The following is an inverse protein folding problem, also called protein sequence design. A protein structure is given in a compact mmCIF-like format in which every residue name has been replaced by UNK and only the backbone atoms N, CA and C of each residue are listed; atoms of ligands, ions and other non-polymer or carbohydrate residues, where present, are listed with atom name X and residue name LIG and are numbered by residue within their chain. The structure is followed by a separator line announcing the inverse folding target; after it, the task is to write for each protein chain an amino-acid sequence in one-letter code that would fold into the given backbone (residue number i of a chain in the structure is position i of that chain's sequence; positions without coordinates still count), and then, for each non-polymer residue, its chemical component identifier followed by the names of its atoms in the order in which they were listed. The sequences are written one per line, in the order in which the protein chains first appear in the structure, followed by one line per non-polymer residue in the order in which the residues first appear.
data_IF_136248421250
#
_entry.id   IF_136248421250
#
_cell.length_a   1.000
_cell.length_b   1.000
_cell.length_c   1.000
_cell.angle_alpha   90.00
_cell.angle_beta   90.00
_cell.angle_gamma   90.00
#
_symmetry.space_group_name_H-M   'P 1'
#
loop_
_entity.id
_entity.type
_entity.pdbx_description
1 polymer ?
#
# COMPACT_ATOMS: atom_id res chain seq x y z
N UNK A 1 0.09 14.01 -40.89
CA UNK A 1 -0.51 14.74 -39.58
C UNK A 1 0.36 15.69 -38.65
N UNK A 2 0.04 16.39 -38.22
CA UNK A 2 1.32 17.12 -37.41
C UNK A 2 1.36 16.14 -36.32
N UNK A 3 2.21 15.43 -35.74
CA UNK A 3 2.49 14.85 -34.30
C UNK A 3 2.11 15.58 -33.38
N UNK A 4 0.77 15.25 -32.56
CA UNK A 4 0.62 15.47 -31.32
C UNK A 4 1.41 15.64 -30.12
N UNK A 5 2.47 15.49 -30.03
CA UNK A 5 3.40 15.53 -29.32
C UNK A 5 3.21 16.28 -28.19
N UNK A 6 2.99 16.38 -26.92
CA UNK A 6 3.15 17.24 -25.54
C UNK A 6 4.20 16.93 -24.62
N UNK A 7 5.02 18.01 -24.29
CA UNK A 7 6.31 18.17 -23.87
C UNK A 7 5.81 18.52 -22.27
N UNK A 8 6.83 17.55 -21.19
CA UNK A 8 6.69 17.61 -19.80
C UNK A 8 6.54 19.47 -19.62
N UNK A 9 5.83 19.50 -18.35
CA UNK A 9 5.78 20.95 -17.73
C UNK A 9 6.22 21.07 -16.33
N UNK A 10 6.52 22.29 -16.08
CA UNK A 10 6.89 22.55 -14.57
C UNK A 10 8.19 22.68 -14.13
N UNK A 11 8.50 22.89 -12.54
CA UNK A 11 9.58 23.43 -12.32
C UNK A 11 11.09 21.88 -12.89
N UNK A 12 12.08 22.52 -12.99
CA UNK A 12 13.24 21.39 -13.62
C UNK A 12 14.12 20.88 -12.42
N UNK A 13 13.84 22.27 -11.18
CA UNK A 13 14.69 21.67 -9.83
C UNK A 13 13.23 21.10 -8.87
N UNK A 14 12.12 20.03 -9.18
CA UNK A 14 11.24 20.14 -8.80
C UNK A 14 11.58 19.03 -7.61
N UNK A 15 11.27 18.54 -6.44
CA UNK A 15 11.69 17.10 -5.88
C UNK A 15 10.44 16.16 -6.21
N UNK A 16 9.26 17.10 -6.59
CA UNK A 16 8.41 15.97 -6.54
C UNK A 16 7.68 15.96 -8.10
N UNK A 17 7.45 14.64 -8.92
CA UNK A 17 6.96 14.98 -10.00
C UNK A 17 5.92 13.88 -10.10
N UNK A 18 4.66 14.16 -11.08
CA UNK A 18 3.39 13.53 -11.18
C UNK A 18 3.59 12.92 -13.18
N UNK A 19 3.13 12.00 -12.96
CA UNK A 19 2.87 10.97 -14.42
C UNK A 19 2.02 10.66 -14.73
N UNK A 20 1.16 11.00 -15.52
CA UNK A 20 -0.04 10.56 -16.51
C UNK A 20 -0.20 9.79 -17.34
N UNK A 21 -0.89 8.86 -17.66
CA UNK A 21 -1.04 7.90 -18.43
C UNK A 21 -0.65 8.31 -20.13
N UNK A 22 -1.43 9.38 -20.75
CA UNK A 22 -1.38 9.88 -22.28
C UNK A 22 -2.21 11.00 -22.08
N UNK A 23 -1.82 12.12 -22.74
CA UNK A 23 -2.35 13.49 -23.47
C UNK A 23 -3.86 13.19 -23.67
N UNK A 24 -4.75 14.03 -23.31
CA UNK A 24 -5.90 14.13 -23.76
C UNK A 24 -6.12 15.56 -24.83
N UNK A 25 -6.90 15.70 -25.81
CA UNK A 25 -7.86 15.98 -26.74
C UNK A 25 -7.29 17.90 -26.28
N UNK A 26 -7.25 18.18 -24.93
CA UNK A 26 -7.06 19.89 -24.47
C UNK A 26 -5.90 19.83 -24.57
N UNK A 27 -4.86 18.96 -23.93
CA UNK A 27 -3.15 18.92 -23.85
C UNK A 27 -3.02 19.56 -25.02
N UNK A 28 -3.71 18.93 -26.04
CA UNK A 28 -3.08 19.15 -27.27
C UNK A 28 -3.47 20.32 -28.08
N UNK A 29 -4.48 20.59 -27.68
CA UNK A 29 -4.92 22.13 -27.85
C UNK A 29 -4.36 23.44 -27.42
N UNK A 30 -4.10 22.94 -25.95
CA UNK A 30 -3.42 23.83 -25.54
C UNK A 30 -2.64 24.46 -25.60
N UNK A 31 -1.99 25.84 -26.14
CA UNK A 31 -0.83 26.36 -26.22
C UNK A 31 0.09 27.77 -25.72
N UNK A 32 1.35 26.97 -25.70
CA UNK A 32 2.00 25.80 -25.99
C UNK A 32 0.99 24.00 -25.49
N UNK A 33 1.29 23.11 -26.16
CA UNK A 33 0.89 22.48 -25.60
C UNK A 33 1.54 21.75 -23.65
N UNK A 34 0.61 21.13 -23.28
CA UNK A 34 0.80 21.28 -21.76
C UNK A 34 0.24 19.46 -21.57
N UNK A 35 0.65 18.91 -20.29
CA UNK A 35 -0.27 17.97 -19.73
C UNK A 35 -0.73 18.56 -18.34
N UNK A 36 -1.93 17.41 -17.94
CA UNK A 36 -2.93 17.96 -17.18
C UNK A 36 -3.67 19.39 -17.29
N UNK A 37 -3.91 19.85 -18.26
CA UNK A 37 -4.79 21.36 -18.45
C UNK A 37 -6.16 21.10 -18.99
N UNK A 38 -6.66 19.44 -19.31
CA UNK A 38 -8.37 19.02 -19.29
C UNK A 38 -9.00 18.94 -18.21
N UNK A 39 -9.83 18.36 -17.99
CA UNK A 39 -11.15 18.38 -16.83
C UNK A 39 -9.98 17.49 -16.11
N UNK A 40 -9.30 16.24 -16.12
CA UNK A 40 -8.68 15.24 -15.35
C UNK A 40 -7.57 16.24 -14.83
N UNK A 41 -7.12 17.27 -15.13
CA UNK A 41 -6.38 18.49 -14.75
C UNK A 41 -6.43 19.51 -14.05
N UNK A 42 -7.79 19.50 -13.75
CA UNK A 42 -8.83 20.75 -13.32
C UNK A 42 -8.62 19.89 -11.61
N UNK A 43 -9.03 18.60 -12.20
CA UNK A 43 -9.08 17.83 -10.90
C UNK A 43 -7.97 18.05 -10.03
N UNK A 44 -6.89 17.57 -10.38
CA UNK A 44 -5.56 17.60 -10.52
C UNK A 44 -5.39 18.50 -9.56
N UNK A 45 -5.34 19.99 -10.36
CA UNK A 45 -5.01 21.39 -9.69
C UNK A 45 -5.80 21.16 -8.12
N UNK A 46 -7.34 20.75 -7.97
CA UNK A 46 -8.31 20.78 -6.63
C UNK A 46 -7.44 20.28 -5.53
N UNK A 47 -6.65 19.02 -6.28
CA UNK A 47 -6.37 17.90 -5.45
C UNK A 47 -4.91 18.66 -4.39
N UNK A 48 -4.13 18.99 -5.61
CA UNK A 48 -3.11 19.85 -5.27
C UNK A 48 -2.65 21.30 -4.18
N UNK A 49 -4.27 21.84 -4.90
CA UNK A 49 -4.47 23.00 -3.55
C UNK A 49 -4.89 22.31 -2.04
N UNK A 50 -5.43 21.57 -2.48
CA UNK A 50 -5.83 21.17 -1.06
C UNK A 50 -4.74 19.98 0.33
N UNK A 51 -3.61 19.32 -0.70
CA UNK A 51 -2.48 19.03 -0.28
C UNK A 51 -1.71 19.99 0.13
N UNK A 52 -1.67 20.89 -0.64
CA UNK A 52 -0.76 22.36 -0.06
C UNK A 52 0.63 21.94 -0.80
N UNK A 53 0.60 21.67 -1.93
CA UNK A 53 1.21 21.18 -3.06
C UNK A 53 1.35 22.75 -4.36
N UNK A 54 2.29 23.51 -4.27
CA UNK A 54 1.96 24.17 -5.15
C UNK A 54 2.44 23.88 -6.62
N UNK A 55 1.31 23.66 -7.78
CA UNK A 55 1.45 22.93 -8.83
C UNK A 55 2.96 23.95 -9.51
N UNK A 56 3.03 25.22 -9.52
CA UNK A 56 4.67 25.35 -9.96
C UNK A 56 5.43 24.87 -9.31
N UNK A 57 5.55 24.05 -8.21
CA UNK A 57 7.24 23.25 -7.93
C UNK A 57 7.11 22.04 -8.03
N UNK A 58 5.85 21.28 -9.00
CA UNK A 58 5.98 19.83 -9.63
C UNK A 58 5.78 19.61 -10.83
N UNK A 59 6.49 19.48 -11.30
CA UNK A 59 6.98 18.87 -13.00
C UNK A 59 5.92 17.30 -12.88
N UNK A 60 5.28 18.10 -13.90
CA UNK A 60 4.11 17.03 -14.75
C UNK A 60 4.67 16.49 -16.04
N UNK A 61 4.32 15.11 -16.24
CA UNK A 61 4.58 14.43 -17.72
C UNK A 61 3.25 13.20 -17.68
N UNK A 62 3.49 12.83 -19.12
CA UNK A 62 3.12 11.82 -18.93
C UNK A 62 3.48 10.26 -19.25
N UNK A 63 3.68 9.23 -19.29
CA UNK A 63 4.07 7.96 -20.21
C UNK A 63 4.20 7.97 -21.67
N UNK A 64 3.36 7.99 -22.14
CA UNK A 64 2.68 8.44 -23.69
C UNK A 64 2.88 9.73 -23.80
N UNK A 65 3.64 10.53 -24.95
CA UNK A 65 3.59 11.73 -25.07
C UNK A 65 2.73 12.29 -26.32
N UNK A 66 1.92 11.25 -26.71
CA UNK A 66 1.02 11.50 -27.93
C UNK A 66 -0.12 11.73 -28.06
N UNK A 67 -1.06 11.72 -28.77
CA UNK A 67 -2.42 11.12 -29.22
C UNK A 67 -2.28 10.91 -30.43
N UNK A 68 -1.92 10.18 -31.38
CA UNK A 68 -1.23 9.96 -32.53
C UNK A 68 -2.17 8.38 -32.83
N UNK A 69 -2.24 7.40 -31.39
CA UNK A 69 -2.62 6.19 -31.66
C UNK A 69 -3.57 6.40 -30.50
N UNK A 70 -4.61 5.25 -30.17
CA UNK A 70 -5.16 4.93 -28.47
C UNK A 70 -4.25 4.42 -27.61
N UNK A 71 -4.31 4.90 -26.67
CA UNK A 71 -3.76 4.26 -25.73
C UNK A 71 -3.23 2.40 -25.51
N UNK A 72 -4.39 1.86 -25.70
CA UNK A 72 -4.34 0.24 -26.33
C UNK A 72 -2.83 0.19 -27.26
N UNK A 73 -2.92 1.08 -27.73
CA UNK A 73 -1.99 0.30 -28.86
C UNK A 73 -0.44 0.27 -28.78
N UNK A 74 -0.29 1.54 -27.59
CA UNK A 74 1.05 1.68 -27.01
C UNK A 74 1.19 0.39 -25.51
N UNK A 75 0.09 0.51 -24.56
CA UNK A 75 -0.04 -0.63 -23.44
C UNK A 75 -1.53 -0.71 -23.19
N UNK A 76 -1.53 -1.89 -23.34
CA UNK A 76 -2.81 -2.59 -23.28
C UNK A 76 -2.74 -3.42 -21.82
N UNK A 77 -3.53 -3.04 -20.99
CA UNK A 77 -4.06 -4.32 -19.51
C UNK A 77 -5.38 -4.66 -19.59
N UNK A 78 -5.32 -5.88 -19.96
CA UNK A 78 -6.72 -6.44 -20.14
C UNK A 78 -7.43 -6.85 -18.51
N UNK A 79 -9.00 -7.24 -19.09
CA UNK A 79 -9.42 -7.65 -18.23
C UNK A 79 -8.55 -8.28 -17.01
N UNK A 80 -7.90 -9.43 -17.03
CA UNK A 80 -7.28 -10.65 -16.29
C UNK A 80 -6.14 -9.85 -15.73
N UNK A 81 -5.55 -8.62 -15.94
CA UNK A 81 -4.39 -7.96 -15.48
C UNK A 81 -3.17 -8.27 -16.07
N UNK A 82 -3.08 -8.63 -17.71
CA UNK A 82 -2.38 -8.81 -17.64
C UNK A 82 -2.08 -7.64 -19.01
N UNK A 83 -0.43 -7.08 -18.90
CA UNK A 83 -0.13 -6.51 -19.77
C UNK A 83 0.53 -6.84 -21.15
N UNK A 84 0.68 -5.84 -22.36
CA UNK A 84 1.33 -5.59 -23.17
C UNK A 84 2.03 -4.63 -23.89
N UNK A 85 3.17 -4.19 -24.14
CA UNK A 85 3.89 -3.24 -24.43
C UNK A 85 4.13 -3.41 -25.85
N UNK A 86 4.06 -2.60 -26.51
CA UNK A 86 4.42 -2.04 -28.19
C UNK A 86 5.84 -1.67 -28.22
N UNK A 87 6.35 -1.93 -29.35
CA UNK A 87 8.11 -1.53 -29.32
C UNK A 87 8.08 0.38 -29.21
N UNK A 88 6.91 0.84 -29.56
CA UNK A 88 6.30 2.10 -29.36
C UNK A 88 6.46 2.88 -28.01
N UNK A 89 5.49 1.98 -27.24
CA UNK A 89 5.06 2.32 -25.60
C UNK A 89 6.57 1.97 -25.01
N UNK A 90 7.68 0.99 -25.57
CA UNK A 90 8.85 0.79 -24.74
C UNK A 90 9.57 1.82 -24.96
N UNK A 91 9.77 2.84 -26.23
CA UNK A 91 10.15 3.93 -26.38
C UNK A 91 9.71 4.62 -25.58
N UNK A 92 8.80 4.85 -25.15
CA UNK A 92 8.28 6.01 -24.81
C UNK A 92 8.48 6.12 -23.09
N UNK A 93 8.61 4.62 -22.56
CA UNK A 93 8.90 4.49 -20.79
C UNK A 93 10.48 4.71 -21.33
N UNK A 94 11.11 4.24 -22.08
CA UNK A 94 12.80 4.77 -21.62
C UNK A 94 13.06 6.41 -22.08
N UNK A 95 12.14 6.65 -22.67
CA UNK A 95 12.30 8.28 -23.02
C UNK A 95 11.59 8.91 -21.67
N UNK A 96 10.70 8.28 -20.79
CA UNK A 96 10.48 8.90 -19.51
C UNK A 96 11.55 8.23 -18.44
N UNK A 97 12.25 7.13 -18.72
CA UNK A 97 13.45 6.71 -17.59
C UNK A 97 14.66 7.98 -17.81
N UNK A 98 14.52 8.36 -19.41
CA UNK A 98 15.70 9.31 -19.46
C UNK A 98 15.34 10.71 -18.61
N UNK A 99 14.17 11.38 -19.08
CA UNK A 99 13.37 12.17 -18.44
C UNK A 99 13.66 12.79 -17.19
N UNK A 100 13.07 11.52 -16.42
CA UNK A 100 13.01 11.36 -14.81
C UNK A 100 14.65 10.96 -14.23
N UNK A 101 15.32 10.71 -14.78
CA UNK A 101 16.65 10.70 -14.24
C UNK A 101 17.61 11.89 -14.59
N UNK A 102 17.02 13.14 -15.40
CA UNK A 102 18.20 14.12 -15.49
C UNK A 102 17.59 15.05 -14.37
N UNK A 103 16.50 14.98 -13.54
CA UNK A 103 15.56 15.83 -12.62
C UNK A 103 16.52 15.40 -11.61
N UNK A 104 16.47 16.15 -10.14
CA UNK A 104 16.83 15.95 -8.85
C UNK A 104 15.61 15.28 -7.73
N UNK A 105 14.64 14.37 -8.74
CA UNK A 105 13.59 14.03 -8.03
C UNK A 105 13.88 13.40 -6.88
N UNK A 106 13.09 13.74 -6.20
CA UNK A 106 13.04 12.44 -4.67
C UNK A 106 11.91 11.91 -4.90
N UNK A 107 11.05 11.65 -5.38
CA UNK A 107 9.82 11.06 -5.59
C UNK A 107 8.88 11.11 -6.94
N UNK A 108 8.08 10.23 -7.44
CA UNK A 108 7.09 10.69 -8.42
C UNK A 108 5.66 10.14 -7.87
N UNK A 109 4.48 10.50 -8.62
CA UNK A 109 2.94 10.31 -7.93
C UNK A 109 3.02 9.41 -9.74
N UNK A 110 2.64 8.26 -9.41
CA UNK A 110 2.28 7.32 -10.18
C UNK A 110 0.99 7.40 -10.75
N UNK A 111 0.03 8.47 -11.72
CA UNK A 111 -1.46 8.44 -11.71
C UNK A 111 -2.19 7.51 -12.57
N UNK A 112 -3.00 6.19 -11.44
CA UNK A 112 -3.36 5.27 -12.77
C UNK A 112 -2.03 4.11 -13.17
N UNK A 113 -2.88 2.98 -13.42
CA UNK A 113 -2.07 1.62 -13.52
C UNK A 113 -1.46 1.78 -15.27
N UNK A 114 -1.24 2.59 -15.81
CA UNK A 114 -0.25 2.90 -17.00
C UNK A 114 0.95 3.22 -16.56
N UNK A 115 1.21 4.41 -15.70
CA UNK A 115 2.45 5.18 -14.76
C UNK A 115 2.88 3.83 -13.83
N UNK A 116 1.96 3.23 -12.74
CA UNK A 116 2.16 2.33 -11.92
C UNK A 116 3.15 1.24 -12.55
N UNK A 117 2.52 0.57 -14.22
CA UNK A 117 3.21 -0.42 -14.79
C UNK A 117 4.76 0.08 -15.77
N UNK A 118 4.62 1.36 -15.98
CA UNK A 118 6.20 1.85 -16.29
C UNK A 118 6.94 2.17 -15.82
N UNK A 119 6.57 2.48 -13.94
CA UNK A 119 7.59 2.79 -13.15
C UNK A 119 8.25 1.78 -12.32
N UNK A 120 7.04 0.37 -12.14
CA UNK A 120 7.44 -0.37 -10.98
C UNK A 120 7.29 -1.89 -11.48
N UNK A 121 6.92 -1.45 -12.69
CA UNK A 121 6.48 -3.09 -13.10
C UNK A 121 5.37 -4.08 -12.38
N UNK A 122 4.48 -3.00 -12.20
CA UNK A 122 3.86 -3.71 -11.00
C UNK A 122 1.99 -3.46 -11.65
N UNK A 123 1.02 -4.20 -11.28
CA UNK A 123 -0.38 -4.14 -12.42
C UNK A 123 -1.17 -4.13 -10.83
N UNK A 124 -2.45 -3.43 -10.82
CA UNK A 124 -3.63 -3.32 -10.00
C UNK A 124 -3.73 -1.86 -9.08
N UNK A 125 -3.72 -0.47 -9.63
CA UNK A 125 -3.64 0.38 -8.29
C UNK A 125 -4.79 0.40 -7.39
N UNK A 126 -5.69 -0.34 -7.04
CA UNK A 126 -6.42 -0.69 -6.04
C UNK A 126 -5.52 -0.98 -5.04
N UNK A 127 -4.61 -1.86 -5.29
CA UNK A 127 -3.95 -2.86 -4.41
C UNK A 127 -2.46 -1.94 -3.76
N UNK A 128 -1.81 -1.27 -4.76
CA UNK A 128 -0.71 -0.56 -4.54
C UNK A 128 -0.82 0.85 -4.25
N UNK A 129 -1.93 1.43 -4.52
CA UNK A 129 -2.24 2.89 -3.90
C UNK A 129 -1.62 3.54 -2.80
N UNK A 130 -0.74 4.15 -2.52
CA UNK A 130 -0.23 4.68 -1.40
C UNK A 130 1.43 3.79 -0.99
N UNK A 131 1.29 3.03 -1.29
CA UNK A 131 2.52 2.40 -1.16
C UNK A 131 3.68 3.15 -2.02
N UNK A 132 4.50 3.49 -0.82
CA UNK A 132 5.90 3.85 -1.55
C UNK A 132 6.64 2.71 -1.80
N UNK A 133 7.34 3.06 -3.44
CA UNK A 133 7.96 1.67 -3.90
C UNK A 133 8.89 2.30 -4.73
N UNK A 134 10.28 1.30 -5.11
CA UNK A 134 10.97 1.76 -5.92
C UNK A 134 10.86 1.90 -7.26
N UNK A 135 11.56 2.84 -7.98
CA UNK A 135 10.82 2.60 -9.47
C UNK A 135 11.61 1.43 -10.08
N UNK A 136 11.65 0.96 -11.14
CA UNK A 136 12.60 0.46 -12.17
C UNK A 136 13.09 1.01 -12.98
N UNK A 137 12.81 2.27 -13.12
CA UNK A 137 13.73 2.56 -14.37
C UNK A 137 14.51 3.65 -14.15
N UNK A 138 14.53 4.03 -12.65
CA UNK A 138 15.86 5.08 -12.16
C UNK A 138 15.61 4.96 -10.27
N UNK A 139 17.11 4.27 -10.46
CA UNK A 139 17.57 3.33 -8.97
C UNK A 139 17.23 4.61 -8.36
N UNK A 140 16.52 4.66 -6.78
CA UNK A 140 16.68 5.20 -5.32
C UNK A 140 15.26 5.60 -5.96
N UNK A 141 14.65 6.38 -6.56
CA UNK A 141 13.68 7.11 -7.04
C UNK A 141 12.58 6.58 -6.28
N UNK A 142 11.82 7.03 -5.16
CA UNK A 142 10.27 6.56 -5.46
C UNK A 142 9.36 7.01 -5.91
N UNK A 143 8.70 5.67 -5.83
CA UNK A 143 6.97 6.20 -6.21
C UNK A 143 5.84 5.65 -5.81
N UNK A 144 5.31 6.93 -5.33
CA UNK A 144 3.53 7.01 -5.02
C UNK A 144 3.05 6.51 -5.84
N UNK A 145 2.12 5.21 -5.97
CA UNK A 145 0.78 5.36 -7.35
C UNK A 145 -0.41 6.11 -6.20
N UNK A 146 -0.99 6.16 -7.23
CA UNK A 146 -2.21 6.97 -6.90
C UNK A 146 -3.49 6.45 -7.76
N UNK A 147 -4.93 6.71 -7.64
CA UNK A 147 -5.62 6.39 -9.14
C UNK A 147 -5.91 7.75 -9.95
N UNK A 148 -6.24 7.62 -11.01
CA UNK A 148 -5.78 8.89 -12.03
C UNK A 148 -6.90 9.85 -11.54
N UNK A 149 -6.63 10.85 -11.82
CA UNK A 149 -7.89 12.03 -11.74
C UNK A 149 -9.06 11.92 -12.18
N UNK A 150 -8.58 11.74 -13.52
CA UNK A 150 -10.11 11.33 -14.23
C UNK A 150 -11.03 10.43 -14.03
N UNK A 151 -10.84 9.45 -12.60
CA UNK A 151 -11.84 9.01 -11.86
C UNK A 151 -12.70 9.63 -11.12
N UNK A 152 -12.34 10.69 -11.15
CA UNK A 152 -13.34 11.79 -10.30
C UNK A 152 -14.39 12.76 -11.13
N UNK A 153 -13.99 12.28 -12.47
CA UNK A 153 -15.23 12.57 -13.25
C UNK A 153 -16.58 11.59 -13.76
N UNK A 154 -17.12 12.47 -14.12
CA UNK A 154 -18.20 11.70 -14.62
C UNK A 154 -18.32 11.17 -16.00
N UNK A 155 -18.41 9.78 -16.72
CA UNK A 155 -18.40 9.25 -18.08
C UNK A 155 -19.16 9.60 -17.96
N UNK A 156 -19.85 9.15 -19.78
CA UNK A 156 -21.09 8.75 -20.28
C UNK A 156 -21.20 7.64 -19.83
N UNK A 157 -22.44 7.22 -18.89
CA UNK A 157 -22.71 6.08 -18.84
C UNK A 157 -21.80 5.48 -17.17
N UNK A 158 -21.15 5.91 -16.53
CA UNK A 158 -20.56 5.77 -15.20
C UNK A 158 -20.48 6.53 -14.16
N UNK A 159 -21.07 6.53 -12.85
CA UNK A 159 -20.84 7.49 -12.04
C UNK A 159 -19.72 7.85 -11.61
N UNK A 160 -19.11 9.04 -11.32
CA UNK A 160 -17.76 9.44 -10.69
C UNK A 160 -17.73 8.56 -9.78
N UNK A 161 -16.46 8.06 -8.83
CA UNK A 161 -16.40 7.68 -7.73
C UNK A 161 -15.50 8.68 -7.11
N UNK A 162 -16.15 9.47 -6.68
CA UNK A 162 -15.87 10.63 -5.75
C UNK A 162 -15.05 10.14 -4.62
N UNK A 163 -15.63 8.68 -3.99
CA UNK A 163 -14.52 8.20 -2.73
C UNK A 163 -13.35 7.93 -3.01
N UNK A 164 -12.99 8.08 -4.23
CA UNK A 164 -11.01 8.20 -4.73
C UNK A 164 -10.38 9.41 -4.07
N UNK A 165 -11.20 10.45 -3.87
CA UNK A 165 -10.94 12.27 -3.68
C UNK A 165 -9.97 11.61 -2.19
N UNK A 166 -10.18 11.30 -1.46
CA UNK A 166 -9.86 11.22 0.39
C UNK A 166 -8.27 10.29 0.22
N UNK A 167 -8.71 9.42 -0.78
CA UNK A 167 -7.46 8.43 -0.99
C UNK A 167 -6.47 9.10 -1.47
N UNK A 168 -6.46 9.83 -2.55
CA UNK A 168 -5.94 10.68 -3.87
C UNK A 168 -5.09 11.60 -2.67
N UNK A 169 -6.22 12.28 -2.32
CA UNK A 169 -5.65 13.56 -1.09
C UNK A 169 -4.61 12.69 0.11
N UNK A 170 -4.81 11.61 0.40
CA UNK A 170 -3.92 10.92 1.24
C UNK A 170 -2.52 10.48 0.89
N UNK A 171 -2.66 9.83 -0.74
CA UNK A 171 -1.66 9.48 -1.51
C UNK A 171 -0.33 10.93 -1.96
N UNK A 172 -1.12 11.84 -2.51
CA UNK A 172 -0.53 12.76 -2.56
C UNK A 172 0.01 13.56 -1.00
N UNK A 173 -0.28 13.91 0.28
CA UNK A 173 0.18 13.68 1.39
C UNK A 173 1.14 13.13 1.37
N UNK A 174 1.29 11.68 1.46
CA UNK A 174 2.32 11.02 1.54
C UNK A 174 3.73 11.22 0.48
N UNK A 175 3.08 11.63 -0.79
CA UNK A 175 4.02 11.64 -1.86
C UNK A 175 5.07 13.31 -1.38
N UNK A 176 3.83 14.06 -0.79
CA UNK A 176 4.50 15.71 -0.11
C UNK A 176 5.96 15.60 0.48
N UNK A 177 5.52 14.18 1.97
CA UNK A 177 6.31 14.03 3.01
C UNK A 177 7.57 13.57 2.12
N UNK A 178 7.52 12.19 1.32
CA UNK A 178 8.74 11.59 0.58
C UNK A 178 8.96 12.40 0.03
N UNK A 179 9.01 13.49 -0.81
CA UNK A 179 9.57 14.58 -1.34
C UNK A 179 10.70 15.58 -0.36
N UNK A 180 10.57 15.23 0.75
CA UNK A 180 12.12 16.04 1.45
C UNK A 180 12.82 15.34 1.48
N UNK A 181 12.97 14.37 1.62
CA UNK A 181 14.16 13.47 1.63
C UNK A 181 14.59 12.30 0.66
N UNK A 182 15.72 11.86 0.31
CA UNK A 182 16.04 11.22 -1.02
C UNK A 182 16.26 9.53 -0.54
N UNK A 183 16.29 9.11 0.69
CA UNK A 183 16.36 8.05 0.75
C UNK A 183 14.84 7.05 0.70
N UNK A 184 14.87 5.90 0.58
CA UNK A 184 13.75 4.78 1.14
C UNK A 184 13.29 4.54 1.98
N UNK A 185 12.44 5.07 3.45
CA UNK A 185 12.92 4.64 4.71
C UNK A 185 11.69 3.54 4.61
N UNK A 186 12.11 2.84 5.73
CA UNK A 186 11.08 1.23 6.59
C UNK A 186 11.42 1.73 7.62
N UNK A 187 10.47 1.27 8.43
CA UNK A 187 10.74 1.55 9.46
C UNK A 187 11.49 -0.02 9.80
N UNK A 188 12.43 -0.65 10.48
CA UNK A 188 12.98 -1.69 10.59
C UNK A 188 12.31 -2.95 11.36
N UNK A 189 11.89 -4.14 11.20
CA UNK A 189 11.04 -4.73 11.93
C UNK A 189 11.41 -5.92 11.99
N UNK A 190 11.94 -6.41 13.62
CA UNK A 190 12.39 -7.44 13.69
C UNK A 190 11.39 -8.61 13.93
N UNK A 191 11.57 -9.23 13.01
CA UNK A 191 10.39 -10.25 12.96
C UNK A 191 10.82 -11.66 13.57
N UNK A 192 10.56 -12.74 14.30
CA UNK A 192 11.05 -14.29 14.45
C UNK A 192 9.47 -14.84 13.91
N UNK A 193 10.33 -15.69 13.02
CA UNK A 193 9.28 -16.84 12.31
C UNK A 193 9.79 -17.89 12.31
N UNK A 194 8.86 -19.20 13.06
CA UNK A 194 9.44 -20.55 13.14
C UNK A 194 10.34 -20.47 14.31
N UNK A 195 10.36 -19.76 14.97
CA UNK A 195 10.98 -19.61 16.74
C UNK A 195 10.83 -21.47 17.20
N UNK A 196 11.76 -21.62 17.98
CA UNK A 196 12.03 -22.83 18.39
C UNK A 196 11.00 -22.48 19.89
N UNK A 197 10.91 -23.70 20.59
CA UNK A 197 9.98 -23.59 21.69
C UNK A 197 10.84 -22.65 23.16
N UNK A 198 11.91 -22.79 23.01
CA UNK A 198 12.56 -21.93 24.23
C UNK A 198 12.22 -20.42 24.10
N UNK A 199 12.14 -20.09 22.59
CA UNK A 199 12.25 -18.78 22.37
C UNK A 199 10.64 -18.72 22.16
N UNK A 200 10.02 -19.47 22.11
CA UNK A 200 8.48 -18.91 22.20
C UNK A 200 8.26 -18.82 23.06
N UNK A 201 8.57 -19.50 24.35
CA UNK A 201 8.27 -19.33 25.85
C UNK A 201 8.49 -17.91 26.41
N UNK A 202 9.68 -17.93 25.90
CA UNK A 202 10.39 -16.41 26.28
C UNK A 202 10.26 -15.01 26.02
N UNK A 203 9.38 -15.40 24.37
CA UNK A 203 8.73 -14.47 24.14
C UNK A 203 7.19 -13.90 24.51
N UNK A 204 6.49 -14.97 24.70
CA UNK A 204 5.14 -14.99 25.38
C UNK A 204 5.53 -14.64 26.53
N UNK A 205 5.90 -14.77 27.72
CA UNK A 205 6.32 -14.40 29.12
C UNK A 205 6.71 -12.93 28.96
N UNK A 206 7.34 -12.83 28.00
CA UNK A 206 7.72 -11.14 27.62
C UNK A 206 6.62 -10.60 27.31
N UNK A 207 5.48 -10.71 26.18
CA UNK A 207 4.38 -10.17 25.84
C UNK A 207 3.42 -10.07 27.18
N UNK A 208 3.50 -11.24 27.90
CA UNK A 208 2.35 -11.11 29.14
C UNK A 208 3.20 -10.31 30.21
N UNK A 209 4.56 -10.02 30.87
CA UNK A 209 5.14 -8.93 31.31
C UNK A 209 4.70 -7.41 30.63
N UNK A 210 4.84 -7.19 29.42
CA UNK A 210 4.65 -5.80 28.63
C UNK A 210 3.46 -5.86 29.15
N UNK A 211 2.49 -6.42 28.84
CA UNK A 211 1.24 -6.53 29.02
C UNK A 211 0.86 -5.94 29.96
N UNK A 212 1.28 -6.64 31.28
CA UNK A 212 0.86 -5.96 32.46
C UNK A 212 1.44 -4.48 33.17
N UNK A 213 2.64 -3.87 32.09
CA UNK A 213 2.92 -3.00 32.38
C UNK A 213 2.30 -1.48 31.75
N UNK A 214 1.13 -2.35 30.78
CA UNK A 214 0.31 -1.75 29.99
C UNK A 214 0.04 -1.54 28.78
N UNK A 215 1.07 -2.07 28.01
CA UNK A 215 1.18 -2.21 26.47
C UNK A 215 0.19 -2.93 26.04
N UNK A 216 -0.34 -2.67 25.24
CA UNK A 216 -0.97 -2.95 24.43
C UNK A 216 -0.49 -4.61 23.27
N UNK A 217 -1.15 -5.90 23.90
CA UNK A 217 -0.53 -7.26 23.04
C UNK A 217 -1.37 -6.99 21.84
N UNK A 218 -0.34 -7.09 20.31
CA UNK A 218 -0.96 -7.43 19.11
C UNK A 218 -1.05 -9.19 18.89
N UNK A 219 -1.90 -9.57 18.34
CA UNK A 219 -2.07 -11.52 17.85
C UNK A 219 -2.89 -11.30 16.97
N UNK A 220 -2.95 -12.52 16.29
CA UNK A 220 -3.34 -12.97 14.69
C UNK A 220 -3.12 -14.37 15.03
N UNK A 221 -4.37 -15.10 14.37
CA UNK A 221 -3.86 -16.43 14.22
C UNK A 221 -4.39 -16.72 12.53
N UNK A 222 -3.62 -17.39 12.26
CA UNK A 222 -4.12 -18.73 11.07
C UNK A 222 -4.54 -19.91 11.47
N UNK A 223 -5.41 -20.08 10.28
CA UNK A 223 -6.65 -21.38 10.66
C UNK A 223 -6.63 -21.97 9.03
N UNK A 224 -6.10 -23.61 9.53
CA UNK A 224 -6.21 -24.72 8.06
C UNK A 224 -6.82 -26.17 9.04
N UNK A 225 -7.64 -26.26 7.95
CA UNK A 225 -8.21 -27.25 8.24
C UNK A 225 -8.97 -27.52 9.79
N UNK A 226 -9.52 -26.12 10.16
CA UNK A 226 -10.21 -26.06 11.86
C UNK A 226 -9.24 -26.38 12.97
N UNK A 227 -7.95 -26.17 12.92
CA UNK A 227 -6.77 -26.10 13.37
C UNK A 227 -5.95 -24.81 13.46
N UNK A 228 -5.27 -24.15 14.82
CA UNK A 228 -4.68 -23.42 14.67
C UNK A 228 -3.21 -23.46 13.63
N UNK A 229 -3.21 -23.30 12.68
CA UNK A 229 -1.55 -22.99 11.93
C UNK A 229 -0.87 -22.47 12.43
N UNK A 230 -0.76 -21.33 13.02
CA UNK A 230 0.20 -20.32 13.36
C UNK A 230 -0.51 -19.57 14.24
N UNK A 231 0.38 -18.84 15.39
CA UNK A 231 -0.18 -17.81 16.12
C UNK A 231 1.01 -16.38 16.46
N UNK A 232 0.41 -15.21 15.71
CA UNK A 232 1.34 -14.16 15.88
C UNK A 232 1.08 -13.02 17.27
N UNK A 233 2.39 -12.48 17.76
CA UNK A 233 2.65 -11.89 18.61
C UNK A 233 3.07 -10.71 18.05
N UNK A 234 2.69 -9.53 18.34
CA UNK A 234 3.86 -7.82 18.43
C UNK A 234 3.66 -7.15 19.89
N UNK A 235 4.32 -6.49 20.71
CA UNK A 235 4.68 -5.90 21.66
C UNK A 235 5.23 -4.52 21.46
N UNK A 236 5.20 -4.65 20.72
CA UNK A 236 6.01 -3.04 19.72
C UNK A 236 5.72 -3.05 18.52
N UNK A 237 5.48 -1.80 17.76
CA UNK A 237 5.39 -1.15 16.36
C UNK A 237 6.68 -1.73 15.63
N UNK A 238 7.66 -2.74 16.11
CA UNK A 238 8.90 -2.81 15.12
C UNK A 238 9.04 -4.46 16.11
N UNK A 239 8.73 -5.06 16.71
CA UNK A 239 8.82 -6.59 17.03
C UNK A 239 7.59 -7.70 17.51
N UNK A 240 7.93 -8.54 16.75
CA UNK A 240 7.36 -9.54 16.36
C UNK A 240 7.41 -11.08 16.60
N UNK A 241 6.34 -12.23 16.69
CA UNK A 241 6.94 -13.21 16.89
C UNK A 241 6.21 -14.19 15.89
N UNK A 242 6.06 -15.00 15.18
CA UNK A 242 4.93 -16.44 14.39
C UNK A 242 5.75 -17.53 14.49
N UNK A 243 4.49 -18.19 15.66
CA UNK A 243 4.57 -18.97 16.65
C UNK A 243 3.49 -20.35 15.38
N UNK A 244 4.84 -21.65 14.64
CA UNK A 244 3.49 -21.77 14.30
C UNK A 244 3.46 -23.66 15.23
N UNK A 245 2.42 -24.28 14.84
CA UNK A 245 2.36 -25.33 15.46
C UNK A 245 1.97 -26.81 14.01
N UNK A 246 1.91 -26.10 13.37
CA UNK A 246 2.29 -27.20 11.90
C UNK A 246 3.50 -26.40 11.19
N UNK A 247 4.21 -27.26 10.09
CA UNK A 247 5.00 -27.33 9.06
C UNK A 247 4.78 -28.37 7.91
N UNK A 248 5.50 -28.19 6.76
CA UNK A 248 5.89 -29.17 6.17
C UNK A 248 5.91 -31.08 6.04
N UNK A 249 6.37 -30.91 7.26
CA UNK A 249 6.77 -32.34 7.77
C UNK A 249 5.90 -32.80 8.85
N UNK A 250 4.71 -32.26 9.42
CA UNK A 250 3.58 -32.76 10.42
C UNK A 250 3.87 -31.51 11.52
N UNK A 251 3.77 -31.69 12.60
CA UNK A 251 3.53 -31.08 14.18
C UNK A 251 4.92 -30.50 14.27
N UNK A 252 4.92 -28.75 14.49
CA UNK A 252 6.45 -28.50 14.32
C UNK A 252 6.75 -28.31 15.88
N UNK A 253 5.72 -28.60 16.97
CA UNK A 253 5.99 -29.00 18.39
C UNK A 253 6.03 -30.47 18.93
N UNK A 254 6.82 -31.06 19.87
CA UNK A 254 5.83 -31.82 20.70
C UNK A 254 4.89 -31.49 21.17
N UNK A 255 3.43 -32.66 21.97
CA UNK A 255 2.39 -32.01 22.62
C UNK A 255 2.13 -31.86 23.65
N UNK A 256 3.59 -31.73 24.51
CA UNK A 256 3.68 -31.23 25.87
C UNK A 256 4.71 -29.73 25.77
N UNK A 257 5.11 -29.21 24.21
CA UNK A 257 5.67 -27.90 24.33
C UNK A 257 4.66 -27.52 23.59
N UNK A 258 3.28 -27.86 22.67
CA UNK A 258 2.35 -27.21 21.97
C UNK A 258 1.35 -27.15 23.22
N UNK A 259 1.18 -27.69 24.27
CA UNK A 259 0.55 -27.21 25.10
C UNK A 259 1.05 -26.38 26.30
N UNK A 260 2.22 -26.09 26.60
CA UNK A 260 3.20 -25.19 26.96
C UNK A 260 2.60 -23.68 26.61
N UNK A 261 2.58 -23.77 25.05
CA UNK A 261 3.04 -22.64 24.77
C UNK A 261 1.49 -21.93 24.30
N UNK A 262 0.89 -22.95 24.37
CA UNK A 262 -1.16 -22.44 24.58
C UNK A 262 -1.23 -22.41 25.72
N UNK A 263 -0.91 -22.61 27.11
CA UNK A 263 -1.16 -22.10 28.45
C UNK A 263 -0.50 -20.34 28.42
N UNK A 264 0.26 -20.69 27.62
CA UNK A 264 1.10 -19.11 28.14
C UNK A 264 0.21 -18.45 27.10
N UNK A 265 0.16 -18.55 25.78
CA UNK A 265 -0.81 -17.90 24.86
C UNK A 265 -2.67 -17.25 25.79
N UNK A 266 -3.25 -18.76 26.72
CA UNK A 266 -3.59 -18.72 27.33
C UNK A 266 -3.94 -17.68 28.14
N UNK A 267 -3.34 -17.40 28.86
CA UNK A 267 -2.32 -16.97 30.05
C UNK A 267 -2.34 -14.65 29.43
N UNK A 268 -2.05 -14.59 28.61
CA UNK A 268 -1.73 -13.15 27.91
C UNK A 268 -3.45 -12.78 27.37
N UNK A 269 -4.31 -13.79 27.11
CA UNK A 269 -5.63 -13.59 26.36
C UNK A 269 -6.73 -13.22 27.46
N UNK A 270 -6.39 -14.52 28.40
CA UNK A 270 -7.48 -13.91 29.43
C UNK A 270 -7.27 -13.43 30.19
N UNK A 271 -6.10 -13.02 30.65
CA UNK A 271 -5.97 -11.65 31.63
C UNK A 271 -6.60 -10.39 31.57
N UNK A 272 -7.41 -10.19 32.51
CA UNK A 272 -8.19 -8.59 32.33
C UNK A 272 -7.32 -7.68 32.38
N UNK A 273 -5.99 -7.36 32.82
CA UNK A 273 -5.06 -6.62 33.04
C UNK A 273 -4.50 -6.04 31.68
N UNK A 274 -4.35 -7.05 31.01
CA UNK A 274 -3.48 -7.07 29.54
C UNK A 274 -4.57 -6.64 28.42
N UNK A 275 -4.73 -5.41 28.23
CA UNK A 275 -5.07 -4.56 26.54
C UNK A 275 -4.62 -5.80 25.50
N UNK A 276 -5.44 -5.91 24.68
CA UNK A 276 -5.16 -6.86 23.51
C UNK A 276 -6.05 -6.15 22.00
N UNK A 277 -5.14 -6.34 21.02
CA UNK A 277 -5.33 -5.77 19.53
C UNK A 277 -5.11 -6.81 18.52
N UNK A 278 -6.25 -6.96 17.74
CA UNK A 278 -6.32 -7.56 16.67
C UNK A 278 -6.48 -7.34 15.42
N UNK A 279 -6.35 -8.28 14.14
CA UNK A 279 -7.37 -7.07 12.58
C UNK A 279 -8.31 -8.08 12.54
N UNK A 280 -8.56 -9.39 12.50
CA UNK A 280 -9.90 -10.08 12.57
C UNK A 280 -10.38 -10.60 14.15
N UNK A 281 -9.75 -9.83 14.60
CA UNK A 281 -9.88 -10.04 16.62
C UNK A 281 -11.46 -10.79 17.04
N UNK A 282 -12.56 -10.13 16.18
CA UNK A 282 -14.03 -10.86 16.60
C UNK A 282 -13.64 -12.43 16.29
N UNK A 283 -13.24 -12.90 15.02
CA UNK A 283 -12.95 -13.98 14.58
C UNK A 283 -11.98 -14.95 15.26
N UNK A 284 -10.68 -14.37 15.53
CA UNK A 284 -9.10 -14.96 16.39
C UNK A 284 -10.33 -15.16 17.88
N UNK A 285 -10.49 -14.55 18.70
CA UNK A 285 -11.02 -14.37 19.44
C UNK A 285 -11.96 -15.18 20.13
N UNK A 286 -13.26 -15.62 19.05
CA UNK A 286 -13.94 -16.26 18.89
C UNK A 286 -13.70 -17.78 18.94
N UNK A 287 -12.67 -18.25 17.81
CA UNK A 287 -11.92 -19.25 17.31
C UNK A 287 -11.43 -20.09 18.65
N UNK A 288 -10.57 -19.19 19.35
CA UNK A 288 -9.30 -19.54 20.58
C UNK A 288 -10.83 -19.97 21.81
N UNK A 289 -11.45 -19.37 21.69
CA UNK A 289 -12.94 -19.22 23.02
C UNK A 289 -13.53 -20.91 22.69
N UNK A 290 -13.97 -21.29 21.58
CA UNK A 290 -14.36 -22.48 21.28
C UNK A 290 -13.71 -23.67 21.14
N UNK A 291 -12.51 -23.39 20.44
CA UNK A 291 -12.00 -24.56 20.21
C UNK A 291 -10.89 -25.14 21.29
N UNK A 292 -10.35 -24.01 22.01
CA UNK A 292 -9.31 -24.37 22.84
C UNK A 292 -9.69 -23.70 24.48
N UNK A 293 -10.76 -23.23 24.65
CA UNK A 293 -11.14 -22.87 26.00
C UNK A 293 -11.06 -21.26 26.56
N UNK A 294 -9.88 -20.75 25.23
CA UNK A 294 -9.37 -19.90 26.03
C UNK A 294 -10.46 -18.48 25.62
N UNK A 295 -10.49 -17.56 26.92
CA UNK A 295 -11.49 -16.69 27.31
C UNK A 295 -11.08 -15.53 27.02
N UNK A 296 -11.03 -15.10 26.24
CA UNK A 296 -10.69 -13.22 25.75
C UNK A 296 -11.42 -12.18 27.07
N UNK A 297 -10.15 -12.00 27.67
CA UNK A 297 -10.72 -10.94 28.53
C UNK A 297 -10.06 -9.13 29.13
N UNK A 298 -10.83 -8.30 29.29
CA UNK A 298 -9.51 -7.40 29.65
C UNK A 298 -10.49 -6.08 28.32
N UNK A 299 -9.66 -5.22 28.22
CA UNK A 299 -9.80 -4.17 26.74
C UNK A 299 -9.36 -5.05 25.82
N UNK A 300 -10.32 -5.07 24.30
CA UNK A 300 -9.71 -6.09 23.26
C UNK A 300 -9.68 -4.77 22.40
N UNK A 301 -9.62 -4.40 21.24
CA UNK A 301 -9.20 -3.44 20.47
C UNK A 301 -9.81 -4.08 18.49
N UNK A 302 -10.54 -4.34 17.89
CA UNK A 302 -10.17 -4.63 16.56
C UNK A 302 -9.97 -3.44 15.44
N UNK A 303 -8.66 -3.44 14.39
CA UNK A 303 -8.34 -2.80 13.87
C UNK A 303 -9.67 -2.85 12.91
N UNK A 304 -10.11 -3.57 12.55
CA UNK A 304 -11.07 -3.30 11.24
C UNK A 304 -12.18 -2.62 11.20
N UNK A 305 -12.81 -3.06 13.24
CA UNK A 305 -13.78 -2.13 13.61
C UNK A 305 -13.45 -0.62 13.73
N UNK A 306 -12.12 -0.25 14.16
CA UNK A 306 -11.75 0.98 14.00
C UNK A 306 -11.56 1.73 12.78
N UNK A 307 -11.38 1.03 11.77
CA UNK A 307 -11.50 1.49 10.33
C UNK A 307 -12.43 1.33 9.77
N UNK A 308 -13.65 0.51 10.01
CA UNK A 308 -14.67 0.77 9.47
C UNK A 308 -15.18 1.82 10.67
N UNK A 309 -15.23 2.08 11.92
CA UNK A 309 -15.44 3.84 12.18
C UNK A 309 -15.06 4.91 11.39
N UNK A 310 -14.10 4.66 11.33
CA UNK A 310 -13.21 5.99 10.83
C UNK A 310 -13.26 6.28 9.34
N UNK A 311 -13.77 5.36 8.77
CA UNK A 311 -13.39 5.38 7.50
C UNK A 311 -14.64 4.16 6.89
N UNK A 312 -15.61 4.61 6.84
CA UNK A 312 -16.91 3.20 6.75
C UNK A 312 -17.07 2.83 5.01
N UNK A 313 -16.83 4.00 3.96
CA UNK A 313 -16.84 3.63 3.07
C UNK A 313 -15.82 2.52 2.28
N UNK A 314 -14.63 3.13 2.90
CA UNK A 314 -13.45 1.96 3.02
C UNK A 314 -13.31 0.53 3.27
N UNK A 315 -12.52 -0.07 2.75
CA UNK A 315 -11.98 -1.68 2.74
C UNK A 315 -11.27 -1.78 4.04
N UNK A 316 -12.09 -2.92 5.18
CA UNK A 316 -10.82 -3.14 6.67
C UNK A 316 -9.77 -4.16 6.49
N UNK A 317 -9.54 -4.81 5.33
CA UNK A 317 -8.56 -5.46 5.10
C UNK A 317 -7.96 -5.00 5.30
N UNK A 318 -6.73 -6.00 5.82
CA UNK A 318 -5.42 -5.83 6.31
C UNK A 318 -4.48 -5.41 5.36
N UNK A 319 -4.73 -5.31 3.98
CA UNK A 319 -3.87 -5.10 3.03
C UNK A 319 -4.31 -3.57 2.32
N UNK A 320 -5.67 -3.67 2.78
CA UNK A 320 -5.49 -1.98 2.39
C UNK A 320 -5.49 -0.96 3.82
N UNK A 321 -5.48 -1.56 4.71
CA UNK A 321 -4.97 -0.33 6.29
C UNK A 321 -4.03 -0.49 6.35
N UNK A 322 -3.16 -1.43 5.97
CA UNK A 322 -1.85 -1.62 5.90
C UNK A 322 -1.15 -0.16 4.65
N UNK A 323 -1.70 -0.54 3.51
CA UNK A 323 -1.34 0.73 2.59
C UNK A 323 -1.63 2.22 2.90
N UNK A 324 -2.85 2.64 3.83
CA UNK A 324 -3.27 3.57 4.46
C UNK A 324 -2.35 3.31 5.15
N UNK A 325 -1.84 3.49 6.37
CA UNK A 325 -1.92 3.54 7.83
C UNK A 325 -0.48 3.37 7.99
N UNK A 326 0.71 2.55 6.90
CA UNK A 326 1.93 2.22 7.64
C UNK A 326 3.07 2.57 6.70
N UNK A 327 4.21 2.20 6.29
CA UNK A 327 5.12 2.03 5.73
C UNK A 327 5.60 1.05 5.10
N UNK A 328 4.37 0.16 4.89
CA UNK A 328 4.60 -1.14 4.68
C UNK A 328 3.60 -1.27 3.21
N UNK A 329 4.32 -1.24 2.20
CA UNK A 329 3.73 -1.90 0.65
C UNK A 329 2.80 -2.62 0.93
N UNK A 330 1.85 -2.93 -0.10
CA UNK A 330 1.37 -3.76 -0.81
C UNK A 330 1.91 -4.95 -0.98
N UNK A 331 1.56 -6.53 0.45
CA UNK A 331 2.29 -7.68 -0.04
C UNK A 331 1.84 -8.69 -0.44
N UNK A 332 0.87 -8.64 -0.11
CA UNK A 332 -0.46 -9.88 -0.62
C UNK A 332 -0.46 -10.79 -1.96
N UNK A 333 0.63 -10.09 -2.72
CA UNK A 333 0.96 -11.06 -3.88
C UNK A 333 2.65 -10.89 -3.99
N UNK A 334 3.23 -11.12 -2.66
CA UNK A 334 4.60 -11.38 -2.75
C UNK A 334 5.00 -13.03 -2.34
N UNK A 335 3.30 -13.44 -1.86
CA UNK A 335 3.65 -14.61 -1.29
C UNK A 335 3.27 -15.84 -1.84
#
# INVERSE_FOLDING_TARGET
MKRTYVPPSGNLNAMLAGVGEQPGIQEIQYRPPKPFVGPAGKQLDELLIMTKIPRQEVYLTNVIKDLDAPLRHYINIDKYGRSTISKEGYQYIHELGEELSKLKLNVVVAFGNVPLLALCNRLGITKWRGSVLESTLVPGLKVVPTFHPATLIPHAGSQPNYLNKPLIIEDLMRAKYESEFKEIRRTGRNVSIKPSFSQSSQVLTHCYEEGLRGRTIDLDIEVINGEVDCIAFSWSPTDSISIPFRDRNGDYFTVEQEYEIMLLVGQIISDERIAKRGAYFIFDTQFLFHKYGIIPRGELHCTQIAQKISYPDFPAGLDFVTTMHTDIPYYKQDG
#
